data_IF_839647236638
#
_entry.id   IF_839647236638
#
_cell.length_a   1.000
_cell.length_b   1.000
_cell.length_c   1.000
_cell.angle_alpha   90.00
_cell.angle_beta   90.00
_cell.angle_gamma   90.00
#
_symmetry.space_group_name_H-M   'P 1'
#
loop_
_entity.id
_entity.type
_entity.pdbx_description
1 polymer ?
#
# COMPACT_ATOMS: atom_id res chain seq x y z
N UNK A 1 -12.88 -58.54 31.53
CA UNK A 1 -11.82 -57.58 31.56
C UNK A 1 -13.01 -56.32 31.40
N UNK A 2 -12.96 -55.64 32.67
CA UNK A 2 -13.56 -54.23 32.22
C UNK A 2 -12.79 -53.23 32.05
N UNK A 3 -12.51 -52.73 31.16
CA UNK A 3 -11.75 -51.62 30.54
C UNK A 3 -12.32 -50.01 31.57
N UNK A 4 -12.12 -49.46 32.27
CA UNK A 4 -11.98 -48.16 33.04
C UNK A 4 -12.78 -47.43 31.74
N UNK A 5 -13.72 -46.78 32.02
CA UNK A 5 -14.60 -45.85 31.43
C UNK A 5 -13.88 -44.84 31.02
N UNK A 6 -12.23 -43.93 31.88
CA UNK A 6 -11.83 -43.39 31.45
C UNK A 6 -10.76 -43.32 30.35
N UNK A 7 -10.79 -44.72 29.98
CA UNK A 7 -9.65 -44.65 28.68
C UNK A 7 -9.98 -44.40 27.79
N UNK A 8 -11.49 -45.03 27.29
CA UNK A 8 -12.32 -45.19 26.69
C UNK A 8 -12.73 -43.62 26.01
N UNK A 9 -12.98 -42.79 26.92
CA UNK A 9 -13.24 -41.10 27.06
C UNK A 9 -11.99 -40.79 26.35
N UNK A 10 -10.69 -40.97 27.05
CA UNK A 10 -9.44 -40.07 26.82
C UNK A 10 -9.19 -40.81 25.45
N UNK A 11 -9.68 -42.01 24.78
CA UNK A 11 -9.26 -42.54 23.45
C UNK A 11 -10.20 -41.40 22.74
N UNK A 12 -11.56 -41.25 22.36
CA UNK A 12 -12.65 -39.99 22.08
C UNK A 12 -12.19 -39.00 21.68
N UNK A 13 -11.38 -38.45 22.93
CA UNK A 13 -11.05 -36.96 22.73
C UNK A 13 -9.77 -36.90 21.55
N UNK A 14 -8.67 -37.69 22.04
CA UNK A 14 -7.53 -37.88 20.88
C UNK A 14 -7.86 -38.02 19.58
N UNK A 15 -9.08 -38.92 19.39
CA UNK A 15 -9.83 -39.35 17.83
C UNK A 15 -10.01 -38.38 17.22
N UNK A 16 -11.32 -37.06 18.12
CA UNK A 16 -11.83 -35.73 17.82
C UNK A 16 -10.88 -34.90 17.60
N UNK A 17 -9.45 -34.74 18.14
CA UNK A 17 -8.57 -33.96 18.40
C UNK A 17 -7.50 -33.98 17.20
N UNK A 18 -7.38 -34.94 16.81
CA UNK A 18 -6.53 -35.54 15.25
C UNK A 18 -7.37 -35.50 14.22
N UNK A 19 -8.79 -35.60 14.02
CA UNK A 19 -9.63 -35.28 13.31
C UNK A 19 -9.45 -33.65 12.66
N UNK A 20 -9.54 -33.10 13.97
CA UNK A 20 -9.23 -31.46 13.87
C UNK A 20 -8.47 -30.71 13.64
N UNK A 21 -7.17 -31.10 13.93
CA UNK A 21 -5.89 -30.84 13.61
C UNK A 21 -5.89 -31.27 12.00
N UNK A 22 -6.23 -33.06 11.00
CA UNK A 22 -6.39 -32.95 9.82
C UNK A 22 -7.32 -31.79 9.04
N UNK A 23 -8.50 -31.41 9.65
CA UNK A 23 -9.37 -30.62 9.32
C UNK A 23 -8.79 -29.21 8.47
N UNK A 24 -7.99 -28.55 10.32
CA UNK A 24 -7.67 -27.26 10.20
C UNK A 24 -6.50 -27.53 8.97
N UNK A 25 -5.16 -28.52 8.77
CA UNK A 25 -4.26 -28.50 7.96
C UNK A 25 -4.80 -28.42 6.69
N UNK A 26 -5.64 -29.18 6.51
CA UNK A 26 -6.47 -29.20 4.97
C UNK A 26 -7.15 -27.92 4.63
N UNK A 27 -7.80 -27.15 5.59
CA UNK A 27 -8.28 -25.79 5.47
C UNK A 27 -7.35 -24.65 4.96
N UNK A 28 -6.28 -24.65 6.14
CA UNK A 28 -5.39 -23.66 5.86
C UNK A 28 -4.73 -23.92 4.24
N UNK A 29 -4.08 -25.00 4.26
CA UNK A 29 -3.49 -26.03 3.04
C UNK A 29 -4.35 -25.32 1.64
N UNK A 30 -5.43 -25.81 1.40
CA UNK A 30 -6.19 -25.43 0.26
C UNK A 30 -6.69 -23.74 0.59
N UNK A 31 -6.34 -23.16 1.51
CA UNK A 31 -6.43 -21.52 1.51
C UNK A 31 -5.24 -20.78 1.09
N UNK A 32 -3.82 -21.34 1.31
CA UNK A 32 -2.12 -21.23 0.69
C UNK A 32 -2.09 -21.66 -0.38
N UNK A 33 -2.93 -22.70 -0.76
CA UNK A 33 -2.28 -23.21 -2.50
C UNK A 33 -3.53 -22.60 -2.99
N UNK A 34 -5.22 -21.97 -3.03
CA UNK A 34 -5.96 -21.20 -3.52
C UNK A 34 -5.01 -19.74 -3.73
N UNK A 35 -4.09 -19.53 -2.60
CA UNK A 35 -4.13 -18.07 -2.88
C UNK A 35 -2.80 -18.20 -3.89
N UNK A 36 -1.91 -19.33 -3.85
CA UNK A 36 -0.84 -19.62 -5.16
C UNK A 36 -1.24 -19.67 -6.39
N UNK A 37 -2.19 -20.69 -6.65
CA UNK A 37 -2.79 -21.31 -7.76
C UNK A 37 -3.88 -20.23 -8.43
N UNK A 38 -4.57 -18.91 -8.47
CA UNK A 38 -5.09 -18.42 -9.32
C UNK A 38 -4.14 -17.94 -10.74
N UNK A 39 -4.21 -18.03 -11.74
CA UNK A 39 -3.81 -18.53 -13.01
C UNK A 39 -4.50 -16.95 -13.31
N UNK A 40 -3.42 -16.04 -12.91
CA UNK A 40 -3.05 -14.61 -13.20
C UNK A 40 -2.25 -15.11 -14.71
N UNK A 41 -3.09 -14.96 -16.06
CA UNK A 41 -2.40 -14.90 -17.34
C UNK A 41 -1.97 -13.68 -17.60
N UNK A 42 -0.37 -13.40 -17.67
CA UNK A 42 0.38 -12.18 -17.29
C UNK A 42 0.55 -11.51 -18.08
N UNK A 43 -0.31 -10.13 -18.67
CA UNK A 43 0.03 -9.32 -19.36
C UNK A 43 2.05 -9.10 -19.18
N UNK A 44 2.17 -8.43 -20.51
CA UNK A 44 3.49 -8.45 -20.74
C UNK A 44 4.08 -6.93 -19.97
N UNK A 45 4.61 -6.32 -19.23
CA UNK A 45 5.10 -5.19 -18.19
C UNK A 45 6.14 -5.15 -18.02
N UNK A 46 6.96 -5.49 -18.88
CA UNK A 46 8.97 -5.01 -18.67
C UNK A 46 9.00 -3.79 -18.20
N UNK A 47 8.55 -3.19 -18.68
CA UNK A 47 8.96 -1.75 -18.09
C UNK A 47 7.68 -0.64 -17.04
N UNK A 48 6.29 -1.81 -16.46
CA UNK A 48 5.89 -1.21 -15.75
C UNK A 48 5.88 -2.16 -14.37
N UNK A 49 6.50 -3.43 -14.55
CA UNK A 49 7.21 -3.67 -12.91
C UNK A 49 7.03 -2.98 -11.84
N UNK A 50 8.00 -2.14 -11.90
CA UNK A 50 8.55 -0.97 -10.49
C UNK A 50 7.84 -0.01 -10.32
N UNK A 51 6.79 0.22 -11.22
CA UNK A 51 5.36 1.21 -10.76
C UNK A 51 4.19 0.00 -10.76
N UNK A 52 4.42 -1.27 -10.78
CA UNK A 52 3.04 -2.11 -10.84
C UNK A 52 1.88 -1.10 -11.68
N UNK A 53 1.76 -0.90 -13.01
CA UNK A 53 0.70 -0.12 -13.34
C UNK A 53 0.32 1.19 -13.68
N UNK A 54 1.24 1.80 -12.65
CA UNK A 54 1.26 3.44 -12.59
C UNK A 54 2.15 3.81 -13.78
N UNK A 55 1.69 4.96 -14.32
CA UNK A 55 2.77 5.86 -15.08
C UNK A 55 4.23 6.34 -13.98
N UNK A 56 3.38 6.67 -13.17
CA UNK A 56 4.02 6.98 -11.89
C UNK A 56 3.54 6.74 -10.35
N UNK A 57 4.27 6.85 -9.65
CA UNK A 57 4.54 6.60 -8.19
C UNK A 57 4.91 8.21 -7.92
N UNK A 58 4.24 9.25 -7.01
CA UNK A 58 4.37 10.54 -6.77
C UNK A 58 4.30 10.67 -5.53
N UNK A 59 5.35 10.84 -4.66
CA UNK A 59 5.37 11.25 -3.35
C UNK A 59 5.34 12.92 -3.03
N UNK A 60 4.48 13.12 -1.93
CA UNK A 60 4.56 14.09 -1.28
C UNK A 60 5.74 14.38 -0.14
N UNK A 61 6.42 14.99 -0.52
CA UNK A 61 7.62 15.45 0.53
C UNK A 61 8.08 16.82 0.64
N UNK A 62 8.54 17.34 1.98
CA UNK A 62 9.04 18.70 1.42
C UNK A 62 10.77 18.38 0.84
N UNK A 63 11.36 19.65 0.29
CA UNK A 63 12.35 19.32 0.14
C UNK A 63 13.34 18.99 0.69
N UNK A 64 13.34 19.32 1.95
CA UNK A 64 13.85 19.68 2.83
C UNK A 64 13.86 19.35 4.50
N UNK A 65 13.02 17.97 4.95
CA UNK A 65 12.80 17.56 6.02
C UNK A 65 13.70 18.60 7.25
N UNK A 66 12.91 18.60 8.71
CA UNK A 66 13.86 19.06 9.83
C UNK A 66 14.34 17.29 10.01
N UNK A 67 15.93 18.09 10.79
CA UNK A 67 16.33 16.42 11.31
C UNK A 67 15.54 15.51 11.98
N UNK A 68 14.48 15.83 12.60
CA UNK A 68 13.61 15.23 13.32
C UNK A 68 13.01 14.66 12.62
N UNK A 69 12.52 14.43 11.43
CA UNK A 69 11.44 14.61 9.92
C UNK A 69 12.03 13.46 8.82
N UNK A 70 13.50 13.92 8.91
CA UNK A 70 14.64 13.19 7.83
C UNK A 70 13.92 11.76 7.86
N UNK A 71 13.94 10.84 8.75
CA UNK A 71 13.64 9.34 9.00
C UNK A 71 12.23 8.92 7.85
N UNK A 72 11.62 10.13 7.47
CA UNK A 72 9.91 10.04 7.40
C UNK A 72 10.58 9.28 5.31
N UNK A 73 11.53 9.99 4.76
CA UNK A 73 11.57 9.79 3.30
C UNK A 73 12.71 9.08 3.33
N UNK A 74 13.90 8.47 4.22
CA UNK A 74 14.59 7.63 3.89
C UNK A 74 13.93 6.67 3.90
N UNK A 75 13.42 5.93 5.13
CA UNK A 75 12.83 4.88 5.60
C UNK A 75 11.81 4.44 4.42
N UNK A 76 10.79 5.17 3.61
CA UNK A 76 10.00 5.00 2.13
C UNK A 76 11.17 4.92 1.46
N UNK A 77 11.99 5.46 1.25
CA UNK A 77 12.82 5.07 0.31
C UNK A 77 13.49 3.82 -0.05
N UNK A 78 13.77 3.37 1.24
CA UNK A 78 14.72 2.26 1.89
C UNK A 78 13.06 1.13 1.91
N UNK A 79 12.03 1.06 1.89
CA UNK A 79 11.15 -0.02 1.67
C UNK A 79 10.92 0.03 0.58
N UNK A 80 10.94 1.28 -0.57
CA UNK A 80 10.83 1.31 -1.88
C UNK A 80 11.47 0.51 -2.22
N UNK A 81 13.16 0.57 -2.27
CA UNK A 81 14.58 -0.13 -2.04
C UNK A 81 13.98 -1.73 -2.27
N UNK A 82 13.44 -2.32 -0.59
CA UNK A 82 13.41 -3.36 -0.12
C UNK A 82 11.94 -4.29 -1.76
N UNK A 83 11.40 -3.54 -1.65
CA UNK A 83 9.76 -4.11 -2.68
C UNK A 83 10.48 -3.52 -4.49
N UNK A 84 11.37 -3.18 -5.09
CA UNK A 84 11.59 -2.59 -6.04
C UNK A 84 10.55 -1.78 -6.51
N UNK A 85 10.33 -0.56 -5.82
CA UNK A 85 9.38 0.44 -5.98
C UNK A 85 10.22 1.86 -6.57
N UNK A 86 9.07 1.89 -8.02
CA UNK A 86 9.73 3.13 -8.55
C UNK A 86 9.18 4.23 -8.02
N UNK A 87 9.48 5.41 -7.03
CA UNK A 87 8.94 6.69 -6.46
C UNK A 87 9.76 7.61 -7.08
N UNK A 88 8.98 8.69 -7.19
CA UNK A 88 9.34 10.07 -8.26
C UNK A 88 8.64 10.95 -7.11
N UNK A 89 9.80 11.91 -6.20
CA UNK A 89 9.28 12.68 -4.89
C UNK A 89 9.51 14.09 -5.49
N UNK A 90 8.34 14.61 -5.38
CA UNK A 90 7.51 15.36 -6.33
C UNK A 90 8.10 16.88 -5.97
N UNK A 91 8.54 17.61 -6.70
CA UNK A 91 9.77 18.54 -6.15
C UNK A 91 9.03 20.03 -6.06
N UNK A 92 8.64 20.28 -4.59
CA UNK A 92 8.24 21.45 -3.93
C UNK A 92 9.11 22.69 -4.40
N UNK A 93 7.44 23.84 -4.78
CA UNK A 93 8.52 25.07 -4.95
C UNK A 93 8.37 25.98 -3.47
N UNK A 94 9.39 26.93 -3.46
CA UNK A 94 9.25 27.04 -2.00
C UNK A 94 8.36 28.61 -2.21
N UNK A 95 7.28 27.93 -0.80
CA UNK A 95 5.95 28.70 -1.25
C UNK A 95 6.31 29.60 0.15
N UNK A 96 5.62 31.16 -0.40
CA UNK A 96 6.05 32.32 0.60
C UNK A 96 4.77 32.40 1.29
N UNK A 97 4.64 33.21 2.50
CA UNK A 97 3.81 33.30 3.50
C UNK A 97 2.28 34.03 2.69
N UNK A 98 2.63 34.53 1.23
CA UNK A 98 1.54 35.18 0.24
C UNK A 98 0.61 33.97 0.01
N UNK A 99 1.28 32.81 -0.48
CA UNK A 99 0.70 31.70 -0.84
C UNK A 99 0.31 30.76 0.15
N UNK A 100 0.69 30.71 1.46
CA UNK A 100 -0.03 30.35 2.58
C UNK A 100 -0.90 30.97 2.77
N UNK A 101 -1.06 32.54 3.23
CA UNK A 101 -2.24 33.54 3.44
C UNK A 101 -3.41 33.27 2.80
N UNK A 102 -3.41 32.61 1.34
CA UNK A 102 -4.27 32.65 0.17
C UNK A 102 -4.80 31.44 0.47
N UNK A 103 -4.03 30.97 1.10
CA UNK A 103 -4.78 29.05 1.38
C UNK A 103 -5.68 29.86 2.85
N UNK A 104 -4.90 29.76 4.18
CA UNK A 104 -5.51 30.14 5.54
C UNK A 104 -6.46 31.25 5.17
N UNK A 105 -6.65 32.42 4.34
CA UNK A 105 -7.52 33.60 4.11
C UNK A 105 -8.83 32.80 4.05
N UNK A 106 -9.08 31.71 3.69
CA UNK A 106 -10.26 30.59 3.53
C UNK A 106 -10.82 29.92 4.66
N UNK A 107 -9.69 29.39 5.92
CA UNK A 107 -9.71 28.91 6.63
C UNK A 107 -8.56 29.74 7.85
N UNK A 108 -8.99 30.72 8.98
CA UNK A 108 -8.59 31.60 9.99
C UNK A 108 -7.69 30.32 11.15
N UNK A 109 -8.15 29.53 10.82
CA UNK A 109 -7.72 28.23 11.71
C UNK A 109 -6.95 27.27 11.47
N UNK A 110 -6.48 27.27 9.81
CA UNK A 110 -5.55 26.30 9.59
C UNK A 110 -4.23 26.64 10.04
N UNK A 111 -3.58 26.10 10.85
CA UNK A 111 -2.31 26.42 10.95
C UNK A 111 -1.71 26.47 9.83
N UNK A 112 0.08 26.94 9.84
CA UNK A 112 1.07 26.64 8.66
C UNK A 112 1.68 25.99 8.05
N UNK A 113 1.35 24.46 9.28
CA UNK A 113 2.06 23.11 8.87
C UNK A 113 0.99 22.75 7.74
N UNK A 114 -0.78 22.82 8.29
CA UNK A 114 -1.53 22.14 7.67
C UNK A 114 -1.75 22.84 6.02
N UNK A 115 -1.34 24.28 5.76
CA UNK A 115 -1.54 24.82 4.98
C UNK A 115 -0.38 24.29 3.71
N UNK A 116 0.46 24.04 4.14
CA UNK A 116 2.25 24.07 3.43
C UNK A 116 1.59 22.15 2.84
N UNK A 117 1.16 21.07 3.68
CA UNK A 117 0.85 20.16 3.15
C UNK A 117 -0.41 20.26 2.00
N UNK A 118 -1.51 20.94 2.02
CA UNK A 118 -2.14 21.20 1.00
C UNK A 118 -1.31 21.88 -0.15
N UNK A 119 -0.73 22.89 -0.20
CA UNK A 119 0.11 23.39 -1.16
C UNK A 119 0.91 22.12 -1.70
N UNK A 120 1.46 20.98 -0.91
CA UNK A 120 2.18 20.51 -1.30
C UNK A 120 1.40 19.25 -2.48
N UNK A 121 0.35 18.99 -1.35
CA UNK A 121 -0.75 17.96 -2.39
C UNK A 121 -1.34 18.84 -4.10
N UNK A 122 -1.04 19.91 -3.65
CA UNK A 122 -1.90 20.57 -4.79
C UNK A 122 -0.97 20.33 -6.08
N UNK A 123 0.11 20.86 -5.30
CA UNK A 123 1.18 20.48 -6.49
C UNK A 123 1.89 19.28 -7.39
N UNK A 124 1.96 18.20 -6.36
CA UNK A 124 2.23 17.13 -6.45
C UNK A 124 0.46 16.62 -8.00
N UNK A 125 -0.67 17.30 -7.42
CA UNK A 125 -1.88 16.63 -8.30
C UNK A 125 -1.74 17.70 -9.18
N UNK A 126 -1.01 18.57 -9.70
CA UNK A 126 -0.79 19.54 -11.06
C UNK A 126 0.27 18.38 -11.59
N UNK A 127 1.47 17.59 -11.32
CA UNK A 127 2.15 17.34 -11.38
C UNK A 127 1.99 15.84 -12.30
N UNK A 128 0.90 15.16 -11.20
CA UNK A 128 0.06 14.01 -12.00
C UNK A 128 -0.87 14.32 -12.91
N UNK A 129 -1.34 15.39 -12.87
CA UNK A 129 -2.18 15.79 -14.63
C UNK A 129 -1.74 15.55 -15.46
N UNK A 130 -0.27 15.91 -15.70
CA UNK A 130 0.50 15.35 -16.80
C UNK A 130 1.00 14.10 -17.24
N UNK A 131 0.25 13.09 -16.21
CA UNK A 131 0.51 11.65 -16.61
C UNK A 131 -0.78 11.07 -17.12
N UNK A 132 -0.57 10.15 -17.87
CA UNK A 132 -1.71 8.88 -18.22
C UNK A 132 -2.38 8.44 -16.83
N UNK A 133 -1.48 8.17 -15.58
CA UNK A 133 -1.82 7.51 -14.16
C UNK A 133 -0.82 7.69 -13.45
N UNK A 134 -1.16 8.28 -12.38
CA UNK A 134 -0.90 8.83 -11.11
C UNK A 134 -0.92 8.07 -9.70
N UNK A 135 -0.42 7.46 -9.06
CA UNK A 135 -0.27 6.87 -7.72
C UNK A 135 0.30 8.61 -7.00
N UNK A 136 -0.27 8.74 -6.40
CA UNK A 136 0.28 9.65 -4.68
C UNK A 136 0.14 9.53 -3.40
N UNK A 137 1.32 9.28 -2.88
CA UNK A 137 1.64 9.08 -1.38
C UNK A 137 2.34 10.12 -0.43
N UNK A 138 2.18 10.16 0.55
CA UNK A 138 2.38 10.69 1.64
C UNK A 138 4.42 10.17 1.77
N UNK A 139 5.12 11.48 2.25
CA UNK A 139 6.38 10.82 2.87
C UNK A 139 6.31 10.21 4.45
N UNK A 140 5.17 9.68 5.20
CA UNK A 140 5.12 8.61 6.09
C UNK A 140 4.21 7.30 5.76
N UNK A 141 4.04 6.94 4.27
CA UNK A 141 3.11 5.92 3.99
C UNK A 141 4.33 4.65 4.26
N UNK A 142 4.01 3.52 5.22
CA UNK A 142 4.23 2.06 4.73
C UNK A 142 3.85 1.14 4.42
N UNK A 143 4.19 0.06 3.65
CA UNK A 143 3.61 -0.99 3.81
C UNK A 143 4.82 -2.45 3.78
N UNK A 144 4.16 -3.24 3.99
CA UNK A 144 4.67 -4.06 3.45
C UNK A 144 4.97 -5.32 2.14
N UNK A 145 5.56 -6.48 2.10
CA UNK A 145 6.13 -7.02 1.35
C UNK A 145 4.93 -7.42 0.26
N UNK A 146 3.80 -6.86 0.65
CA UNK A 146 2.31 -7.45 0.33
C UNK A 146 1.59 -6.74 -1.00
N UNK A 147 2.89 -5.74 -0.90
CA UNK A 147 2.33 -4.43 -1.49
C UNK A 147 2.33 -4.79 -3.08
N UNK A 148 3.31 -5.60 -3.23
CA UNK A 148 3.93 -6.18 -4.61
C UNK A 148 2.78 -7.08 -5.62
N UNK A 149 1.70 -7.46 -4.59
CA UNK A 149 0.49 -8.37 -5.23
C UNK A 149 -1.01 -7.53 -5.30
N UNK A 150 -1.03 -6.46 -4.35
CA UNK A 150 -1.98 -5.59 -4.30
C UNK A 150 -1.70 -4.23 -4.65
N UNK A 151 -1.05 -3.70 -5.21
CA UNK A 151 -0.96 -2.56 -6.21
C UNK A 151 -1.48 -3.23 -7.61
N UNK A 152 -1.12 -4.42 -7.88
CA UNK A 152 -1.79 -4.91 -9.23
C UNK A 152 -3.34 -5.04 -9.22
N UNK A 153 -3.95 -4.82 -8.09
CA UNK A 153 -5.54 -5.19 -7.96
C UNK A 153 -6.33 -3.31 -8.33
N UNK A 154 -5.11 -2.42 -7.68
CA UNK A 154 -5.93 -1.19 -7.47
C UNK A 154 -5.88 -0.87 -9.22
N UNK A 155 -4.51 -0.79 -10.21
CA UNK A 155 -4.39 -0.88 -11.00
C UNK A 155 -5.77 -1.08 -12.34
N UNK A 156 -5.72 -2.66 -12.00
CA UNK A 156 -7.33 -3.57 -12.29
C UNK A 156 -8.44 -2.92 -12.15
N UNK A 157 -8.45 -2.44 -10.84
CA UNK A 157 -10.17 -2.01 -10.62
C UNK A 157 -10.19 -0.48 -11.69
N UNK A 158 -9.04 0.46 -11.46
CA UNK A 158 -8.78 1.58 -12.15
C UNK A 158 -9.44 1.89 -13.81
N UNK A 159 -8.80 0.65 -14.44
CA UNK A 159 -8.90 0.02 -15.63
C UNK A 159 -10.37 -0.05 -15.98
N UNK A 160 -11.16 -0.27 -15.27
CA UNK A 160 -12.65 -0.66 -15.89
C UNK A 160 -13.88 0.92 -15.74
N UNK A 161 -13.58 1.91 -16.09
CA UNK A 161 -14.95 2.71 -16.53
C UNK A 161 -14.01 3.81 -17.66
N UNK A 162 -13.11 3.52 -18.64
CA UNK A 162 -13.11 4.73 -19.48
C UNK A 162 -13.64 3.68 -21.13
N UNK A 163 -14.68 3.47 -21.30
CA UNK A 163 -15.55 2.71 -22.11
C UNK A 163 -16.44 4.27 -22.88
N UNK A 164 -15.67 5.10 -23.69
CA UNK A 164 -16.33 5.64 -24.74
C UNK A 164 -17.64 6.38 -24.66
N UNK A 165 -18.02 7.62 -24.18
CA UNK A 165 -19.39 8.28 -24.62
C UNK A 165 -18.89 9.11 -25.25
#
# INVERSE_FOLDING_TARGET
MKFPHSFRAKACVLGALLINIVFLSRYFHARITRFWTRDAKQPDYSAREETHGFETILVVAPNEASEQLHWRRDDLLQAASYTGLNLDISHQPHWTDVDIGKLMGKNKEMGKGYALSWLGHLNALREAATRRTSLILEDDVDWDIGILTQIPLVVKVTEVKILTS
#
